data_IF_996302174900
#
_entry.id   IF_996302174900
#
_cell.length_a   1.000
_cell.length_b   1.000
_cell.length_c   1.000
_cell.angle_alpha   90.00
_cell.angle_beta   90.00
_cell.angle_gamma   90.00
#
_symmetry.space_group_name_H-M   'P 1'
#
loop_
_entity.id
_entity.type
_entity.pdbx_description
1 polymer ?
#
# COMPACT_ATOMS: atom_id res chain seq x y z
N UNK A 1 -0.21 -14.33 -29.10
CA UNK A 1 -1.46 -14.17 -27.94
C UNK A 1 -1.10 -14.53 -26.34
N UNK A 2 -1.29 -13.31 -26.24
CA UNK A 2 -1.01 -13.02 -24.63
C UNK A 2 -2.38 -13.64 -23.67
N UNK A 3 -2.60 -14.77 -23.38
CA UNK A 3 -3.73 -15.41 -22.05
C UNK A 3 -4.28 -14.33 -21.56
N UNK A 4 -5.72 -13.82 -21.22
CA UNK A 4 -5.68 -12.99 -20.12
C UNK A 4 -6.49 -13.92 -19.08
N UNK A 5 -5.79 -13.83 -17.71
CA UNK A 5 -6.21 -15.18 -16.87
C UNK A 5 -7.36 -14.64 -16.25
N UNK A 6 -7.66 -13.63 -15.83
CA UNK A 6 -9.25 -13.65 -15.48
C UNK A 6 -9.97 -12.60 -15.83
N UNK A 7 -11.18 -12.26 -16.20
CA UNK A 7 -11.57 -10.71 -16.29
C UNK A 7 -11.83 -9.86 -15.38
N UNK A 8 -11.77 -8.81 -15.30
CA UNK A 8 -11.94 -8.16 -14.20
C UNK A 8 -13.26 -7.28 -13.87
N UNK A 9 -14.23 -8.20 -13.10
CA UNK A 9 -15.42 -7.74 -12.68
C UNK A 9 -15.06 -8.06 -11.01
N UNK A 10 -14.68 -7.83 -10.18
CA UNK A 10 -14.38 -8.06 -8.81
C UNK A 10 -14.09 -9.38 -8.48
N UNK A 11 -12.27 -9.37 -8.48
CA UNK A 11 -11.79 -11.42 -8.53
C UNK A 11 -11.57 -11.04 -6.55
N UNK A 12 -11.75 -11.84 -6.19
CA UNK A 12 -11.07 -11.98 -5.08
C UNK A 12 -9.55 -12.68 -4.65
N UNK A 13 -8.57 -11.89 -3.65
CA UNK A 13 -7.70 -12.41 -3.81
C UNK A 13 -6.89 -12.57 -2.39
N UNK A 14 -5.71 -12.90 -1.97
CA UNK A 14 -4.89 -13.01 -0.90
C UNK A 14 -3.46 -12.39 -1.06
N UNK A 15 -3.35 -11.81 0.09
CA UNK A 15 -2.01 -11.24 -0.05
C UNK A 15 -0.56 -12.48 0.02
N UNK A 16 -0.31 -12.82 -0.33
CA UNK A 16 0.94 -13.72 0.13
C UNK A 16 2.68 -13.35 -0.40
N UNK A 17 2.80 -13.10 0.82
CA UNK A 17 4.86 -12.29 0.62
C UNK A 17 4.43 -11.28 0.40
N UNK A 18 4.78 -10.60 -0.91
CA UNK A 18 5.09 -9.37 -1.60
C UNK A 18 4.55 -9.31 -3.00
N UNK A 19 3.07 -10.27 -3.35
CA UNK A 19 2.33 -10.65 -3.72
C UNK A 19 1.00 -10.77 -3.68
N UNK A 20 0.08 -10.87 -4.96
CA UNK A 20 -1.47 -10.90 -5.00
C UNK A 20 -1.34 -12.55 -5.24
N UNK A 21 -2.19 -12.73 -4.95
CA UNK A 21 -3.18 -14.29 -5.42
C UNK A 21 -4.57 -14.16 -5.48
N UNK A 22 -4.61 -14.02 -6.25
CA UNK A 22 -5.81 -14.27 -7.00
C UNK A 22 -7.45 -15.85 -6.86
N UNK A 23 -8.76 -15.62 -6.59
CA UNK A 23 -9.42 -17.09 -6.31
C UNK A 23 -10.11 -17.03 -7.48
N UNK A 24 -10.18 -17.17 -8.44
CA UNK A 24 -10.83 -16.93 -9.84
C UNK A 24 -10.98 -18.72 -10.22
N UNK A 25 -12.09 -18.93 -10.62
CA UNK A 25 -12.00 -20.21 -11.00
C UNK A 25 -11.26 -20.76 -12.24
N UNK A 26 -10.78 -20.00 -12.98
CA UNK A 26 -9.70 -20.06 -13.57
C UNK A 26 -8.27 -20.19 -13.38
N UNK A 27 -7.76 -19.69 -12.24
CA UNK A 27 -6.54 -19.22 -11.42
C UNK A 27 -6.34 -20.29 -10.30
N UNK A 28 -7.39 -20.66 -9.58
CA UNK A 28 -7.39 -21.74 -8.71
C UNK A 28 -6.31 -21.09 -7.52
N UNK A 29 -5.94 -20.37 -7.40
CA UNK A 29 -5.09 -19.78 -6.41
C UNK A 29 -4.04 -19.86 -6.82
N UNK A 30 -3.73 -19.89 -8.13
CA UNK A 30 -2.00 -19.77 -8.75
C UNK A 30 -1.76 -17.67 -8.56
N UNK A 31 -0.08 -17.59 -8.92
CA UNK A 31 0.09 -16.74 -8.59
C UNK A 31 -0.55 -15.69 -10.49
N UNK A 32 -1.30 -15.40 -10.17
CA UNK A 32 -1.74 -14.33 -11.46
C UNK A 32 -0.69 -12.97 -11.52
N UNK A 33 0.06 -12.94 -12.01
CA UNK A 33 0.38 -11.55 -12.37
C UNK A 33 -1.23 -10.63 -12.99
N UNK A 34 -1.26 -9.49 -12.20
CA UNK A 34 -2.39 -8.88 -12.59
C UNK A 34 -2.27 -8.60 -13.70
N UNK A 35 -3.22 -9.34 -14.83
CA UNK A 35 -3.92 -9.20 -16.43
C UNK A 35 -3.93 -7.65 -16.62
N UNK A 36 -2.53 -6.70 -16.48
CA UNK A 36 -3.11 -5.70 -16.84
C UNK A 36 -3.58 -5.74 -18.16
N UNK A 37 -5.15 -5.74 -18.56
CA UNK A 37 -6.08 -5.04 -19.51
C UNK A 37 -5.50 -3.83 -20.52
N UNK A 38 -4.13 -4.20 -21.44
CA UNK A 38 -3.68 -3.01 -21.80
C UNK A 38 -2.82 -2.26 -21.46
N UNK A 39 -1.79 -2.00 -21.31
CA UNK A 39 -0.63 -1.14 -21.22
C UNK A 39 -0.42 0.14 -21.01
N UNK A 40 -1.95 0.67 -19.94
CA UNK A 40 -2.07 2.16 -19.96
C UNK A 40 -2.59 2.54 -18.66
N UNK A 41 -2.70 1.55 -17.80
CA UNK A 41 -3.44 1.67 -16.49
C UNK A 41 -2.86 1.39 -14.99
N UNK A 42 -2.01 1.95 -13.82
CA UNK A 42 -1.74 1.62 -12.90
C UNK A 42 -2.17 0.55 -11.88
N UNK A 43 -1.63 -0.33 -12.08
CA UNK A 43 -2.07 -2.13 -11.45
C UNK A 43 -2.71 -1.69 -10.28
N UNK A 44 -1.94 -0.69 -8.75
CA UNK A 44 -2.86 -0.63 -7.52
C UNK A 44 -3.95 0.31 -7.62
N UNK A 45 -4.34 0.88 -9.16
CA UNK A 45 -5.76 1.47 -8.89
C UNK A 45 -7.26 0.36 -8.87
N UNK A 46 -6.97 -0.74 -9.08
CA UNK A 46 -7.94 -1.70 -9.94
C UNK A 46 -7.63 -2.66 -8.48
N UNK A 47 -6.64 -2.82 -7.32
CA UNK A 47 -6.72 -3.81 -6.16
C UNK A 47 -7.51 -2.84 -4.98
N UNK A 48 -8.11 -3.89 -4.65
CA UNK A 48 -9.27 -2.72 -3.26
C UNK A 48 -9.34 -3.69 -2.42
N UNK A 49 -9.55 -2.86 -0.92
CA UNK A 49 -9.67 -3.79 -0.13
C UNK A 49 -11.06 -4.09 0.30
N UNK A 50 -11.62 -4.59 1.31
CA UNK A 50 -12.94 -5.10 1.97
C UNK A 50 -13.67 -3.66 1.82
N UNK A 51 -13.29 -2.61 2.38
CA UNK A 51 -14.51 -1.79 2.50
C UNK A 51 -14.11 -0.55 1.17
N UNK A 52 -14.42 -1.59 0.03
CA UNK A 52 -14.38 -1.14 -1.31
C UNK A 52 -13.09 0.59 -1.54
N UNK A 53 -12.44 0.71 -0.90
CA UNK A 53 -11.00 1.53 -1.40
C UNK A 53 -10.05 0.86 -2.00
N UNK A 54 -9.87 1.60 -3.38
CA UNK A 54 -8.05 0.62 -3.99
C UNK A 54 -7.19 0.96 -2.95
N UNK A 55 -6.05 0.38 -3.60
CA UNK A 55 -4.52 0.69 -2.81
C UNK A 55 -4.05 1.96 -3.13
N UNK A 56 -4.34 2.42 -4.58
CA UNK A 56 -4.25 3.63 -5.56
C UNK A 56 -4.73 4.83 -4.11
N UNK A 57 -6.46 4.48 -3.97
CA UNK A 57 -7.19 5.64 -3.21
C UNK A 57 -6.84 5.30 -1.51
N UNK A 58 -6.42 4.81 -0.76
CA UNK A 58 -5.82 4.36 0.47
C UNK A 58 -4.53 5.18 0.33
N UNK A 59 -3.64 4.68 -0.40
CA UNK A 59 -2.17 5.89 -0.20
C UNK A 59 -2.91 7.15 -0.39
N UNK A 60 -3.44 7.65 -1.20
CA UNK A 60 -3.94 9.02 -1.52
C UNK A 60 -4.39 9.21 0.00
N UNK A 61 -5.43 8.86 0.38
CA UNK A 61 -5.92 9.07 1.88
C UNK A 61 -4.60 9.64 2.72
N UNK A 62 -3.71 8.42 3.08
CA UNK A 62 -2.39 8.25 3.61
C UNK A 62 -1.94 9.93 3.63
N UNK A 63 -1.27 10.42 2.61
CA UNK A 63 -0.91 11.34 2.07
C UNK A 63 -1.30 12.81 2.73
N UNK A 64 -2.63 12.53 2.56
CA UNK A 64 -3.07 13.78 3.63
C UNK A 64 -3.39 13.75 4.98
N UNK A 65 -2.82 12.61 5.48
CA UNK A 65 -2.69 12.62 7.11
C UNK A 65 -1.99 13.32 7.80
N UNK A 66 -2.07 14.00 8.63
CA UNK A 66 -0.65 14.57 9.02
C UNK A 66 0.37 13.48 9.88
N UNK A 67 1.57 13.18 9.40
CA UNK A 67 2.50 12.50 9.85
C UNK A 67 2.81 11.81 11.41
N UNK A 68 2.13 12.29 12.35
CA UNK A 68 1.49 12.23 13.71
C UNK A 68 0.13 11.18 14.01
N UNK A 69 -0.61 11.55 12.86
CA UNK A 69 -1.98 10.76 12.83
C UNK A 69 -1.48 8.86 11.44
N UNK A 70 -0.05 9.51 11.18
CA UNK A 70 -0.22 8.08 10.30
C UNK A 70 -0.51 6.58 10.48
N UNK A 71 0.12 6.14 11.38
CA UNK A 71 0.04 5.33 12.13
C UNK A 71 -1.43 4.57 12.64
N UNK A 72 -2.49 5.59 12.91
CA UNK A 72 -4.18 5.37 13.27
C UNK A 72 -4.97 5.41 12.14
N UNK A 73 -3.65 6.14 10.92
CA UNK A 73 -4.53 6.17 9.53
C UNK A 73 -4.70 5.25 8.78
N UNK A 74 -3.32 5.00 8.85
CA UNK A 74 -3.19 3.00 8.42
C UNK A 74 -4.33 1.86 8.54
N UNK A 75 -4.34 2.16 9.87
CA UNK A 75 -5.03 1.05 10.79
C UNK A 75 -6.56 1.05 10.38
N UNK A 76 -7.02 2.44 10.54
CA UNK A 76 -8.90 2.91 10.00
C UNK A 76 -8.84 3.27 8.50
N UNK A 77 -7.96 3.44 7.94
CA UNK A 77 -8.24 3.37 5.98
C UNK A 77 -7.64 2.39 5.29
N UNK A 78 -7.26 1.53 6.02
CA UNK A 78 -7.18 -0.36 5.62
C UNK A 78 -8.53 -0.70 5.35
N UNK A 79 -9.80 -0.68 6.87
CA UNK A 79 -10.83 -1.34 6.90
C UNK A 79 -10.43 -2.95 7.75
N UNK A 80 -9.50 -3.46 7.25
CA UNK A 80 -8.81 -4.62 7.98
C UNK A 80 -7.94 -4.53 8.44
N UNK A 81 -7.69 -6.00 10.05
CA UNK A 81 -6.41 -6.05 10.37
C UNK A 81 -5.78 -6.14 9.62
N UNK A 82 -4.23 -5.43 9.66
CA UNK A 82 -3.13 -5.13 8.69
C UNK A 82 -2.44 -6.65 9.45
N UNK A 83 -1.51 -6.78 8.34
CA UNK A 83 -0.21 -7.95 9.14
C UNK A 83 0.42 -7.33 10.05
N UNK A 84 0.21 -7.23 11.68
CA UNK A 84 0.68 -6.59 12.78
C UNK A 84 2.12 -6.69 13.24
N UNK A 85 2.67 -7.73 12.52
CA UNK A 85 4.44 -8.14 12.47
C UNK A 85 4.88 -7.25 11.65
N UNK A 86 4.36 -7.19 10.72
CA UNK A 86 5.44 -6.34 9.12
C UNK A 86 4.77 -4.71 9.64
N UNK A 87 3.54 -4.33 9.79
CA UNK A 87 3.43 -3.43 10.38
C UNK A 87 4.22 -2.78 11.75
N UNK A 88 4.52 -3.60 12.58
CA UNK A 88 5.49 -3.03 13.62
C UNK A 88 6.67 -3.10 12.84
N UNK A 89 7.25 -3.94 12.14
CA UNK A 89 8.74 -3.93 11.86
C UNK A 89 8.84 -2.78 10.93
N UNK A 90 8.01 -2.38 9.41
CA UNK A 90 8.01 -1.14 9.19
C UNK A 90 7.69 0.15 9.83
N UNK A 91 7.06 0.11 10.64
CA UNK A 91 6.50 1.35 11.48
C UNK A 91 7.73 1.70 12.21
N UNK A 92 8.68 0.42 12.34
CA UNK A 92 10.32 0.88 13.91
C UNK A 92 10.94 1.25 12.70
N UNK A 93 11.39 0.82 11.43
CA UNK A 93 12.51 1.53 10.40
C UNK A 93 11.54 2.72 9.93
N UNK A 94 10.25 3.58 9.92
CA UNK A 94 9.89 4.41 9.43
C UNK A 94 10.54 5.25 10.22
N UNK A 95 9.70 5.10 11.44
CA UNK A 95 10.59 6.78 12.84
C UNK A 95 11.92 6.59 12.82
N UNK A 96 13.08 5.42 12.54
CA UNK A 96 14.23 5.87 12.82
C UNK A 96 14.85 6.82 11.63
N UNK A 97 14.40 6.18 10.22
CA UNK A 97 14.53 7.14 9.27
C UNK A 97 14.05 8.52 9.58
N UNK A 98 12.62 8.49 9.79
CA UNK A 98 12.25 10.08 9.86
C UNK A 98 13.14 10.61 11.25
N UNK A 99 13.81 9.94 12.09
CA UNK A 99 14.72 10.71 12.93
C UNK A 99 16.09 10.71 12.26
N UNK A 100 16.63 10.29 11.45
CA UNK A 100 17.86 10.41 10.84
C UNK A 100 17.66 11.76 9.62
N UNK A 101 15.86 11.53 9.34
CA UNK A 101 15.82 13.20 8.17
C UNK A 101 16.08 14.04 9.19
N UNK A 102 15.35 14.50 10.16
CA UNK A 102 15.53 15.24 10.84
C UNK A 102 16.75 15.80 11.22
N UNK A 103 17.91 14.76 11.79
CA UNK A 103 19.04 14.89 12.40
C UNK A 103 20.00 15.94 10.90
N UNK A 104 19.45 15.13 10.02
CA UNK A 104 20.54 15.88 8.31
C UNK A 104 19.56 17.25 8.44
N UNK A 105 18.56 17.09 8.10
CA UNK A 105 17.88 18.32 7.99
C UNK A 105 17.76 19.58 9.04
N UNK A 106 16.98 19.05 10.33
CA UNK A 106 16.76 20.21 11.30
C UNK A 106 17.84 20.77 11.85
N UNK A 107 19.34 20.89 11.59
CA UNK A 107 20.04 22.00 12.05
C UNK A 107 20.40 23.17 11.08
N UNK A 108 19.76 23.26 10.28
CA UNK A 108 19.81 24.80 9.23
C UNK A 108 18.55 26.21 9.90
N UNK A 109 17.58 25.56 10.83
CA UNK A 109 16.74 26.70 11.35
C UNK A 109 17.63 27.52 13.01
N UNK A 110 18.81 26.68 13.14
CA UNK A 110 19.09 27.46 14.40
C UNK A 110 20.33 28.27 14.41
N UNK A 111 20.61 28.76 13.07
CA UNK A 111 21.78 29.73 13.16
C UNK A 111 21.08 30.74 12.34
N UNK A 112 20.59 31.59 12.45
CA UNK A 112 20.08 32.90 12.08
C UNK A 112 20.31 33.72 13.53
N UNK A 113 21.29 33.92 13.93
CA UNK A 113 21.94 35.53 14.89
C UNK A 113 21.05 36.79 14.34
N UNK A 114 20.31 37.50 15.66
CA UNK A 114 19.75 38.75 14.97
C UNK A 114 20.54 39.85 14.35
#
# INVERSE_FOLDING_TARGET
MSEVCCQPRYLQGVIKGTGYLCSCDVCKGQKCHAGVGGKSEHPYKHIFFENRKSIYGVVQELKNNPQEMLFDAIQTVTGSTNNARNFRIWKASYQAATRELQRIYGKDDAAIPS
#
